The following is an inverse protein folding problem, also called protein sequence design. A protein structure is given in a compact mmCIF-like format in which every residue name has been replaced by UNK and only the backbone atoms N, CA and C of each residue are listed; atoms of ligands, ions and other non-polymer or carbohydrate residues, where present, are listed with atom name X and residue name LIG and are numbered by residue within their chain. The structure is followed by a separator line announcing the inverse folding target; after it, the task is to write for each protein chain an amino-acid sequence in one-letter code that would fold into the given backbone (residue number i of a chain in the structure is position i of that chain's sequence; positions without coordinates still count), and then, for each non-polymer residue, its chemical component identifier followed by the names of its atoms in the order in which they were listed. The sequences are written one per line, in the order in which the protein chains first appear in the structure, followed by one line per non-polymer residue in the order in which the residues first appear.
data_IF_924401986548
#
_entry.id   IF_924401986548
#
_cell.length_a   1.000
_cell.length_b   1.000
_cell.length_c   1.000
_cell.angle_alpha   90.00
_cell.angle_beta   90.00
_cell.angle_gamma   90.00
#
_symmetry.space_group_name_H-M   'P 1'
#
loop_
_entity.id
_entity.type
_entity.pdbx_description
1 polymer ?
#
# COMPACT_ATOMS: atom_id res chain seq x y z
N UNK A 1 -10.11 -71.07 8.53
CA UNK A 1 -9.28 -69.73 7.48
C UNK A 1 -10.57 -68.88 6.91
N UNK A 2 -11.63 -69.03 7.66
CA UNK A 2 -12.99 -67.63 7.21
C UNK A 2 -12.99 -66.83 7.79
N UNK A 3 -12.34 -66.07 9.07
CA UNK A 3 -12.79 -65.40 9.90
C UNK A 3 -11.79 -64.23 9.64
N UNK A 4 -10.79 -64.09 9.34
CA UNK A 4 -10.26 -62.63 8.36
C UNK A 4 -10.13 -61.81 7.61
N UNK A 5 -11.36 -62.18 6.68
CA UNK A 5 -12.23 -61.33 6.02
C UNK A 5 -12.96 -60.07 6.33
N UNK A 6 -12.94 -59.78 7.61
CA UNK A 6 -14.29 -59.12 8.18
C UNK A 6 -13.67 -58.44 9.20
N UNK A 7 -12.41 -58.09 9.35
CA UNK A 7 -11.33 -57.28 9.97
C UNK A 7 -10.71 -56.23 9.12
N UNK A 8 -10.94 -56.20 7.99
CA UNK A 8 -10.33 -55.45 7.11
C UNK A 8 -11.52 -54.20 6.52
N UNK A 9 -12.33 -54.50 6.86
CA UNK A 9 -13.58 -53.28 5.77
C UNK A 9 -13.81 -52.35 6.62
N UNK A 10 -14.02 -52.16 8.37
CA UNK A 10 -13.66 -51.19 8.99
C UNK A 10 -12.98 -50.30 9.37
N UNK A 11 -11.52 -50.76 8.69
CA UNK A 11 -10.24 -50.53 8.94
C UNK A 11 -10.37 -49.52 8.04
N UNK A 12 -10.56 -49.74 6.89
CA UNK A 12 -10.42 -49.30 5.38
C UNK A 12 -11.60 -47.76 5.50
N UNK A 13 -12.56 -47.73 6.12
CA UNK A 13 -13.80 -46.74 6.38
C UNK A 13 -13.29 -45.65 7.75
N UNK A 14 -12.35 -45.99 8.07
CA UNK A 14 -11.87 -45.24 9.36
C UNK A 14 -11.28 -44.24 8.61
N UNK A 15 -10.40 -45.04 7.49
CA UNK A 15 -8.85 -44.73 7.05
C UNK A 15 -9.39 -43.29 5.91
N UNK A 16 -10.75 -43.81 5.44
CA UNK A 16 -11.42 -43.23 4.72
C UNK A 16 -12.48 -42.04 5.05
N UNK A 17 -13.02 -41.75 6.57
CA UNK A 17 -13.16 -40.82 7.15
C UNK A 17 -12.30 -39.51 7.71
N UNK A 18 -11.27 -40.45 7.72
CA UNK A 18 -10.01 -39.27 8.25
C UNK A 18 -9.21 -38.26 6.89
N UNK A 19 -9.32 -38.57 5.40
CA UNK A 19 -9.25 -37.95 4.45
C UNK A 19 -10.09 -36.98 4.14
N UNK A 20 -11.57 -37.03 4.85
CA UNK A 20 -12.32 -35.76 4.47
C UNK A 20 -12.39 -34.56 5.47
N UNK A 21 -11.13 -34.70 6.65
CA UNK A 21 -10.71 -34.09 7.74
C UNK A 21 -9.81 -32.67 7.15
N UNK A 22 -9.80 -32.21 5.72
CA UNK A 22 -8.93 -31.89 5.42
C UNK A 22 -10.11 -30.74 4.53
N UNK A 23 -11.06 -30.75 4.76
CA UNK A 23 -12.26 -29.84 4.29
C UNK A 23 -12.75 -28.52 5.43
N UNK A 24 -12.55 -26.95 5.35
CA UNK A 24 -12.89 -26.11 5.75
C UNK A 24 -11.96 -25.70 6.71
N UNK A 25 -10.59 -24.82 6.08
CA UNK A 25 -10.22 -24.11 6.44
C UNK A 25 -10.79 -22.53 6.18
N UNK A 26 -12.23 -22.60 6.50
CA UNK A 26 -13.23 -21.23 6.46
C UNK A 26 -13.36 -20.93 8.27
N UNK A 27 -12.66 -20.02 8.23
CA UNK A 27 -12.60 -19.38 9.42
C UNK A 27 -10.82 -19.64 10.10
N UNK A 28 -10.48 -19.71 9.10
CA UNK A 28 -8.71 -18.97 9.37
C UNK A 28 -8.35 -17.88 10.03
N UNK A 29 -7.87 -17.74 11.80
CA UNK A 29 -7.89 -16.49 12.75
C UNK A 29 -6.21 -16.02 11.82
N UNK A 30 -6.03 -16.48 10.79
CA UNK A 30 -4.70 -16.38 10.33
C UNK A 30 -5.13 -15.48 9.12
N UNK A 31 -4.78 -14.25 8.90
CA UNK A 31 -4.63 -13.04 8.37
C UNK A 31 -3.24 -12.73 7.21
N UNK A 32 -2.79 -12.78 5.91
CA UNK A 32 -1.64 -12.64 5.40
C UNK A 32 -2.15 -11.41 4.55
N UNK A 33 -1.58 -9.91 5.24
CA UNK A 33 -1.56 -8.70 4.30
C UNK A 33 -0.35 -8.48 3.76
N UNK A 34 -0.62 -8.06 2.20
CA UNK A 34 0.57 -7.51 1.48
C UNK A 34 0.79 -6.31 1.80
N UNK A 35 2.12 -5.85 1.68
CA UNK A 35 2.95 -4.62 1.87
C UNK A 35 3.87 -3.66 1.06
N UNK A 36 3.94 -2.83 0.71
CA UNK A 36 4.77 -2.41 0.36
C UNK A 36 5.66 -1.74 1.06
N UNK A 37 7.15 -2.04 1.87
CA UNK A 37 8.38 -1.66 2.79
C UNK A 37 8.31 -0.17 1.98
N UNK A 38 8.44 1.11 2.77
CA UNK A 38 8.73 1.97 2.46
C UNK A 38 8.04 3.33 2.20
N UNK A 39 7.02 2.48 1.12
CA UNK A 39 5.15 3.41 1.76
C UNK A 39 4.50 4.11 2.45
N UNK A 40 4.48 4.70 2.70
CA UNK A 40 4.23 5.60 4.49
C UNK A 40 3.11 4.99 4.76
N UNK A 41 1.98 5.36 3.78
CA UNK A 41 0.87 4.96 3.99
C UNK A 41 0.59 3.96 4.39
N UNK A 42 0.42 2.71 3.65
CA UNK A 42 0.56 1.62 3.66
C UNK A 42 0.81 0.97 4.86
N UNK A 43 2.52 1.14 4.93
CA UNK A 43 2.59 0.79 6.26
C UNK A 43 2.40 1.64 7.37
N UNK A 44 1.43 2.50 7.63
CA UNK A 44 0.77 3.06 8.57
C UNK A 44 -0.97 2.16 8.55
N UNK A 45 -1.27 2.27 7.67
CA UNK A 45 -2.40 1.46 7.76
C UNK A 45 -2.24 -0.04 7.64
N UNK A 46 -1.57 -0.58 7.45
CA UNK A 46 -0.99 -2.22 7.37
C UNK A 46 -0.79 -2.45 8.85
N UNK A 47 0.10 -1.62 9.86
CA UNK A 47 0.37 -1.82 10.84
C UNK A 47 -0.97 -0.99 12.21
N UNK A 48 -1.75 -0.02 11.83
CA UNK A 48 -2.97 -0.26 12.38
C UNK A 48 -4.02 -1.79 11.96
N UNK A 49 -4.21 -1.40 11.01
CA UNK A 49 -4.99 -2.70 10.77
C UNK A 49 -4.76 -4.55 11.52
N UNK A 50 -3.54 -4.64 11.63
CA UNK A 50 -2.56 -5.31 12.40
C UNK A 50 -2.86 -5.55 13.99
N UNK A 51 -2.76 -3.95 14.45
CA UNK A 51 -3.13 -3.89 15.74
C UNK A 51 -4.68 -4.22 16.19
N UNK A 52 -5.51 -3.50 15.34
CA UNK A 52 -6.85 -3.62 15.80
C UNK A 52 -6.89 -5.51 15.46
N UNK A 53 -6.65 -6.31 14.74
CA UNK A 53 -7.51 -7.44 14.24
C UNK A 53 -6.99 -8.11 15.37
N UNK A 54 -5.14 -8.02 15.91
CA UNK A 54 -4.33 -9.22 16.66
C UNK A 54 -5.33 -8.93 17.69
N UNK A 55 -6.41 -7.66 18.65
CA UNK A 55 -7.14 -7.18 19.56
C UNK A 55 -8.69 -8.04 19.30
N UNK A 56 -9.07 -8.40 17.93
CA UNK A 56 -10.21 -9.22 17.82
C UNK A 56 -9.92 -10.90 17.42
N UNK A 57 -8.93 -11.40 17.84
CA UNK A 57 -8.08 -12.52 18.27
C UNK A 57 -7.76 -13.12 17.17
N UNK A 58 -7.25 -12.28 15.64
CA UNK A 58 -6.75 -12.93 14.77
C UNK A 58 -5.19 -12.65 14.97
N UNK A 59 -4.71 -13.18 14.12
CA UNK A 59 -2.96 -13.59 14.03
C UNK A 59 -2.47 -12.72 12.44
N UNK A 60 -2.04 -11.81 12.17
CA UNK A 60 -1.89 -11.26 11.00
C UNK A 60 0.03 -11.04 10.79
N UNK A 61 -0.26 -11.59 9.89
CA UNK A 61 0.66 -12.16 8.87
C UNK A 61 1.23 -10.51 8.29
N UNK A 62 2.23 -9.98 8.49
CA UNK A 62 2.62 -9.03 6.92
C UNK A 62 3.92 -9.45 6.27
N UNK A 63 3.48 -9.37 5.02
CA UNK A 63 4.08 -10.21 3.86
C UNK A 63 4.73 -8.99 2.89
N UNK A 64 5.94 -8.47 3.11
CA UNK A 64 6.74 -7.68 2.48
C UNK A 64 7.26 -7.85 1.04
N UNK A 65 6.48 -7.41 -0.03
CA UNK A 65 6.66 -7.55 -1.36
C UNK A 65 6.59 -5.96 -2.53
N UNK A 66 7.19 -6.34 -3.73
CA UNK A 66 6.29 -5.49 -4.80
C UNK A 66 4.94 -5.38 -4.53
N UNK A 67 4.34 -4.18 -5.24
CA UNK A 67 2.89 -4.79 -5.29
C UNK A 67 2.47 -5.57 -6.83
N UNK A 68 3.62 -5.88 -7.48
CA UNK A 68 3.28 -6.97 -8.79
C UNK A 68 3.23 -8.18 -8.04
N UNK A 69 4.49 -8.11 -7.54
CA UNK A 69 4.17 -9.93 -6.54
C UNK A 69 3.73 -9.93 -5.65
N UNK A 70 2.71 -8.89 -4.70
CA UNK A 70 1.40 -9.04 -3.98
C UNK A 70 0.42 -9.01 -4.90
N UNK A 71 -0.33 -8.59 -5.41
CA UNK A 71 -1.30 -8.98 -6.64
C UNK A 71 -1.08 -10.18 -6.99
N UNK A 72 -0.32 -10.72 -7.55
CA UNK A 72 0.21 -12.31 -8.35
C UNK A 72 -0.20 -13.04 -7.01
N UNK A 73 0.26 -12.96 -5.52
CA UNK A 73 0.29 -13.39 -4.76
C UNK A 73 -1.12 -13.69 -3.85
N UNK A 74 -1.70 -12.38 -4.40
CA UNK A 74 -3.32 -12.82 -3.81
C UNK A 74 -4.91 -13.18 -4.92
N UNK A 75 -3.95 -13.72 -6.03
CA UNK A 75 -4.71 -13.81 -7.00
C UNK A 75 -4.46 -15.22 -6.98
N UNK A 76 -3.19 -16.04 -6.86
CA UNK A 76 -3.08 -17.20 -6.24
C UNK A 76 -3.58 -17.82 -4.72
N UNK A 77 -4.39 -16.50 -4.05
CA UNK A 77 -4.58 -16.83 -2.61
C UNK A 77 -4.12 -17.23 -1.81
N UNK A 78 -2.60 -16.65 -1.90
CA UNK A 78 -1.28 -16.76 -0.91
C UNK A 78 -1.25 -15.83 0.04
N UNK A 79 -1.93 -14.45 -0.10
CA UNK A 79 -1.98 -13.10 0.49
C UNK A 79 -3.51 -12.72 0.54
N UNK A 80 -4.33 -12.84 1.72
CA UNK A 80 -5.42 -12.02 1.96
C UNK A 80 -6.10 -10.89 0.94
N UNK A 81 -5.05 -9.88 1.13
CA UNK A 81 -5.54 -8.77 0.79
C UNK A 81 -3.97 -7.58 0.98
N UNK A 82 -4.53 -7.15 0.49
CA UNK A 82 -3.58 -5.19 -0.11
C UNK A 82 -4.22 -4.08 0.35
N UNK A 83 -3.57 -3.37 0.92
CA UNK A 83 -4.31 -1.42 1.39
C UNK A 83 -4.05 -0.61 0.78
N UNK A 84 -2.75 -0.59 -0.38
CA UNK A 84 -2.17 0.46 -0.66
C UNK A 84 -2.66 0.38 -2.34
N UNK A 85 -3.63 0.15 -2.90
CA UNK A 85 -4.24 0.00 -4.15
C UNK A 85 -4.40 1.23 -4.54
N UNK A 86 -4.04 2.01 -5.44
CA UNK A 86 -4.39 3.44 -5.95
C UNK A 86 -4.91 3.52 -7.18
N UNK A 87 -5.75 4.04 -7.33
CA UNK A 87 -7.40 4.04 -8.28
C UNK A 87 -7.97 5.39 -8.71
N UNK A 88 -8.02 5.51 -9.75
CA UNK A 88 -7.83 5.30 -11.32
C UNK A 88 -6.90 5.03 -11.86
N UNK A 89 -6.02 6.03 -12.01
CA UNK A 89 -4.89 6.07 -12.82
C UNK A 89 -3.74 5.28 -12.51
N UNK A 90 -2.82 4.63 -11.11
CA UNK A 90 -1.62 4.43 -10.68
C UNK A 90 -1.61 2.78 -11.06
N UNK A 91 -2.67 2.23 -10.35
CA UNK A 91 -2.56 1.00 -10.34
C UNK A 91 -3.60 0.08 -11.40
N UNK A 92 -4.48 0.25 -12.26
CA UNK A 92 -5.52 0.39 -12.73
C UNK A 92 -4.98 -0.96 -14.02
N UNK A 93 -4.15 -0.35 -14.56
CA UNK A 93 -3.44 -1.82 -15.75
C UNK A 93 -2.43 -2.12 -14.96
N UNK A 94 -2.32 -2.39 -13.90
CA UNK A 94 -1.91 -3.91 -12.91
C UNK A 94 -3.13 -4.79 -12.51
N UNK A 95 -3.72 -3.92 -11.85
CA UNK A 95 -4.87 -4.51 -11.36
C UNK A 95 -5.97 -5.26 -12.52
N UNK A 96 -6.44 -4.85 -13.82
CA UNK A 96 -6.97 -5.28 -14.52
C UNK A 96 -5.98 -6.84 -15.19
N UNK A 97 -5.09 -6.92 -14.50
CA UNK A 97 -4.46 -8.48 -15.08
C UNK A 97 -4.80 -9.25 -13.74
N UNK A 98 -5.90 -8.76 -13.03
CA UNK A 98 -6.22 -9.73 -12.04
C UNK A 98 -7.60 -9.58 -11.26
N UNK A 99 -8.75 -10.14 -12.73
CA UNK A 99 -9.92 -9.17 -12.47
C UNK A 99 -10.76 -10.21 -11.38
N UNK A 100 -10.02 -11.05 -10.90
CA UNK A 100 -11.02 -11.93 -9.74
C UNK A 100 -10.58 -11.76 -8.33
N UNK A 101 -9.75 -10.14 -8.23
CA UNK A 101 -9.47 -9.86 -6.75
C UNK A 101 -10.71 -8.78 -6.77
N UNK A 102 -11.19 -8.88 -5.49
CA UNK A 102 -12.47 -7.97 -5.01
C UNK A 102 -12.41 -6.51 -4.37
N UNK A 103 -12.26 -5.70 -4.89
CA UNK A 103 -12.42 -4.47 -3.63
C UNK A 103 -13.64 -4.47 -2.19
N UNK A 104 -12.52 -3.98 -1.22
CA UNK A 104 -13.51 -4.52 -0.14
C UNK A 104 -14.01 -2.44 0.39
N UNK A 105 -12.73 -1.62 0.23
CA UNK A 105 -13.31 -0.55 0.90
C UNK A 105 -11.99 0.53 0.39
N UNK A 106 -12.53 1.50 0.67
CA UNK A 106 -11.71 2.87 0.03
C UNK A 106 -10.62 3.39 1.45
N UNK A 107 -9.33 3.60 1.72
CA UNK A 107 -9.24 3.77 2.89
C UNK A 107 -8.42 5.54 2.97
N UNK A 108 -8.97 6.08 1.70
CA UNK A 108 -8.63 7.59 1.76
C UNK A 108 -9.05 7.58 0.21
N UNK A 109 -9.25 9.27 0.02
CA UNK A 109 -9.95 10.04 -1.12
C UNK A 109 -9.00 11.01 -1.92
N UNK A 110 -8.07 11.33 -1.04
CA UNK A 110 -7.54 12.53 -1.71
C UNK A 110 -6.50 12.25 -2.15
N UNK A 111 -5.91 11.30 -2.94
CA UNK A 111 -4.18 10.41 -2.99
C UNK A 111 -3.85 11.45 -4.45
N UNK A 112 -2.59 11.99 -3.95
CA UNK A 112 -1.99 12.56 -5.23
C UNK A 112 -0.65 12.15 -5.56
N UNK A 113 -0.12 12.26 -7.06
CA UNK A 113 1.22 11.37 -6.90
C UNK A 113 1.74 12.59 -7.97
N UNK A 114 3.42 12.73 -8.25
CA UNK A 114 3.57 13.54 -9.20
C UNK A 114 5.20 13.87 -9.30
N UNK A 115 6.09 15.26 -9.57
CA UNK A 115 7.32 15.35 -9.29
C UNK A 115 6.94 16.33 -7.95
N UNK A 116 7.57 16.56 -7.14
CA UNK A 116 8.43 17.23 -6.53
C UNK A 116 9.62 18.08 -6.34
N UNK A 117 9.13 19.01 -6.04
CA UNK A 117 10.27 20.12 -5.45
C UNK A 117 10.48 20.90 -4.41
N UNK A 118 11.99 21.16 -3.63
CA UNK A 118 11.80 22.09 -2.47
C UNK A 118 11.13 23.47 -2.62
N UNK A 119 10.27 24.11 -2.05
CA UNK A 119 9.41 25.49 -2.20
C UNK A 119 10.46 26.55 -2.80
N UNK A 120 11.50 26.22 -2.33
CA UNK A 120 12.55 27.06 -2.63
C UNK A 120 13.11 26.97 -3.96
N UNK A 121 12.74 26.30 -5.22
CA UNK A 121 12.79 26.13 -6.38
C UNK A 121 11.60 26.88 -6.87
N UNK A 122 11.92 27.96 -7.83
CA UNK A 122 11.63 28.79 -8.44
C UNK A 122 10.46 28.36 -9.34
N UNK A 123 10.48 27.14 -10.22
CA UNK A 123 9.60 26.66 -11.17
C UNK A 123 8.60 26.62 -10.30
N UNK A 124 7.19 26.08 -10.95
CA UNK A 124 5.99 25.78 -10.86
C UNK A 124 5.74 24.44 -11.85
N UNK A 125 5.77 24.38 -12.72
CA UNK A 125 5.35 23.31 -13.70
C UNK A 125 6.70 22.65 -14.53
N UNK A 126 6.04 21.25 -14.86
CA UNK A 126 6.46 20.08 -15.30
C UNK A 126 7.37 20.75 -16.90
N UNK A 127 7.07 21.51 -17.61
CA UNK A 127 6.91 22.56 -18.91
C UNK A 127 8.79 22.58 -18.24
N UNK A 128 8.64 23.54 -17.48
CA UNK A 128 9.58 24.16 -16.99
C UNK A 128 11.05 23.91 -16.88
N UNK A 129 11.22 22.31 -16.14
CA UNK A 129 12.27 21.81 -16.26
C UNK A 129 13.44 21.58 -17.27
N UNK A 130 13.42 21.34 -18.63
CA UNK A 130 14.12 21.46 -19.40
C UNK A 130 14.60 22.88 -19.66
N UNK A 131 14.66 24.15 -19.08
CA UNK A 131 14.76 25.39 -19.17
C UNK A 131 16.27 25.47 -17.94
N UNK A 132 15.79 24.12 -17.08
CA UNK A 132 16.86 24.29 -15.67
C UNK A 132 17.80 23.19 -15.59
N UNK A 133 17.35 22.10 -16.69
CA UNK A 133 18.53 20.76 -16.73
C UNK A 133 19.84 21.00 -15.89
N UNK A 134 20.40 21.96 -16.25
CA UNK A 134 22.11 21.52 -15.11
C UNK A 134 21.65 21.78 -14.00
N UNK A 135 20.86 22.97 -13.49
CA UNK A 135 20.53 22.88 -11.74
C UNK A 135 20.11 21.49 -11.31
N UNK A 136 18.97 20.76 -11.95
CA UNK A 136 18.73 19.27 -11.67
C UNK A 136 19.82 18.33 -12.46
N UNK A 137 20.75 18.42 -12.84
CA UNK A 137 21.90 17.52 -12.86
C UNK A 137 21.17 16.43 -14.22
N UNK A 138 20.11 16.89 -14.79
CA UNK A 138 19.48 16.31 -16.01
C UNK A 138 18.53 14.71 -14.90
N UNK A 139 18.81 14.93 -13.83
CA UNK A 139 18.15 13.63 -13.20
C UNK A 139 17.10 14.14 -12.04
N UNK A 140 15.82 13.13 -12.44
CA UNK A 140 14.78 13.16 -11.20
C UNK A 140 14.87 12.08 -10.67
N UNK A 141 14.35 12.34 -8.95
CA UNK A 141 15.17 10.87 -7.92
C UNK A 141 13.97 10.41 -8.20
N UNK A 142 14.21 8.77 -8.27
CA UNK A 142 13.05 7.82 -8.08
C UNK A 142 12.58 7.25 -7.24
N UNK A 143 11.75 6.59 -7.06
CA UNK A 143 11.61 5.51 -6.04
C UNK A 143 11.41 3.88 -6.88
N UNK A 144 11.00 2.75 -6.17
CA UNK A 144 11.54 1.62 -6.89
C UNK A 144 11.07 1.33 -8.08
N UNK A 145 11.83 0.23 -8.81
CA UNK A 145 11.20 0.18 -10.21
C UNK A 145 9.97 -0.81 -10.12
N UNK A 146 8.69 -0.67 -10.98
CA UNK A 146 7.60 -1.28 -10.85
C UNK A 146 6.64 -0.76 -9.46
N UNK A 147 6.84 0.85 -9.33
CA UNK A 147 5.93 1.50 -8.61
C UNK A 147 5.43 2.05 -9.66
N UNK A 148 3.79 2.19 -9.58
CA UNK A 148 3.36 3.24 -10.78
C UNK A 148 3.27 4.60 -11.12
N UNK A 149 3.83 4.86 -9.70
CA UNK A 149 4.44 6.40 -9.93
C UNK A 149 6.19 6.61 -10.66
N UNK A 150 6.64 5.64 -10.45
CA UNK A 150 7.84 5.21 -11.51
C UNK A 150 7.69 4.87 -12.94
N UNK A 151 6.52 4.67 -13.43
CA UNK A 151 6.10 4.50 -14.65
C UNK A 151 5.57 5.60 -15.39
N UNK A 152 4.71 6.35 -14.26
CA UNK A 152 4.19 7.52 -14.72
C UNK A 152 5.01 8.55 -14.45
N UNK A 153 6.63 8.57 -14.00
CA UNK A 153 7.84 9.31 -14.18
C UNK A 153 8.29 9.23 -15.98
N UNK A 154 8.78 8.08 -16.11
CA UNK A 154 8.89 7.34 -17.75
C UNK A 154 8.22 7.97 -18.55
N UNK A 155 6.99 7.64 -18.48
CA UNK A 155 6.42 8.65 -19.36
C UNK A 155 5.82 10.05 -19.20
N UNK A 156 5.98 10.64 -17.92
CA UNK A 156 6.52 12.08 -18.41
C UNK A 156 7.28 12.68 -18.94
N UNK A 157 8.43 11.93 -18.51
CA UNK A 157 10.15 12.20 -19.34
C UNK A 157 9.68 12.44 -20.86
N UNK A 158 8.97 11.19 -21.32
CA UNK A 158 8.59 11.48 -22.90
C UNK A 158 7.73 12.43 -23.28
N UNK A 159 6.77 11.76 -22.80
CA UNK A 159 5.70 13.07 -23.16
C UNK A 159 5.70 14.86 -22.91
N UNK A 160 7.14 14.94 -22.11
CA UNK A 160 7.20 16.11 -21.99
C UNK A 160 8.27 16.66 -22.72
N UNK A 161 9.17 15.70 -23.23
CA UNK A 161 10.46 15.34 -23.98
C UNK A 161 11.50 16.06 -23.18
N UNK A 162 11.96 15.33 -21.79
CA UNK A 162 12.79 16.20 -20.86
C UNK A 162 13.87 15.29 -21.14
N UNK A 163 14.73 16.48 -21.03
CA UNK A 163 16.12 15.56 -21.33
C UNK A 163 16.89 15.38 -19.73
N UNK A 164 16.16 14.24 -18.91
CA UNK A 164 16.00 14.20 -17.93
C UNK A 164 16.56 12.33 -17.98
N UNK A 165 17.06 12.14 -17.27
CA UNK A 165 17.46 10.21 -16.41
C UNK A 165 16.56 10.18 -15.04
N UNK A 166 14.95 9.25 -15.37
CA UNK A 166 14.57 8.72 -13.36
C UNK A 166 15.90 8.19 -13.07
N UNK A 167 16.28 8.38 -11.68
CA UNK A 167 17.27 7.86 -11.12
C UNK A 167 16.44 6.57 -10.24
N UNK A 168 16.43 5.65 -10.43
CA UNK A 168 15.55 4.46 -9.50
C UNK A 168 15.88 4.49 -8.38
N UNK A 169 15.53 4.33 -7.09
CA UNK A 169 16.22 4.00 -6.00
C UNK A 169 15.15 3.38 -5.27
N UNK A 170 15.42 3.10 -4.19
CA UNK A 170 14.40 2.70 -2.70
C UNK A 170 14.03 4.60 -2.25
N UNK A 171 12.52 4.07 -1.97
CA UNK A 171 11.48 5.30 -1.20
C UNK A 171 12.93 6.06 -0.24
N UNK A 172 13.13 5.39 0.74
CA UNK A 172 14.59 5.74 1.95
C UNK A 172 15.89 6.46 0.97
N UNK A 173 15.83 5.54 -0.02
CA UNK A 173 17.28 6.42 -0.62
C UNK A 173 16.90 8.03 -1.15
N UNK A 174 15.54 7.94 -1.75
CA UNK A 174 14.92 9.08 -2.47
C UNK A 174 15.06 10.11 -1.35
N UNK A 175 14.33 10.00 -0.26
CA UNK A 175 13.99 11.24 0.90
C UNK A 175 15.35 11.14 1.18
N UNK A 176 16.48 10.20 1.68
CA UNK A 176 17.84 10.84 1.67
C UNK A 176 18.06 11.44 0.78
N UNK A 177 18.31 11.33 -0.34
CA UNK A 177 18.76 12.38 -1.33
C UNK A 177 18.53 14.14 -1.22
N UNK A 178 16.92 13.74 -1.11
CA UNK A 178 15.69 15.18 -1.13
C UNK A 178 16.84 16.05 0.74
N UNK A 179 16.50 15.01 1.28
CA UNK A 179 16.90 15.89 2.72
C UNK A 179 18.24 16.75 2.21
N UNK A 180 19.48 15.68 2.19
CA UNK A 180 20.53 16.43 1.79
C UNK A 180 20.48 17.69 0.68
N UNK A 181 19.56 17.28 -0.54
CA UNK A 181 19.95 18.46 -1.50
C UNK A 181 18.89 19.54 -0.56
N UNK A 182 18.18 19.93 0.57
CA UNK A 182 17.48 21.04 1.28
C UNK A 182 18.52 21.25 2.06
N UNK A 183 19.07 20.46 2.91
CA UNK A 183 20.12 21.25 3.55
C UNK A 183 21.29 21.51 3.23
N UNK A 184 21.58 21.23 1.40
CA UNK A 184 22.45 22.27 1.25
C UNK A 184 22.02 23.35 0.28
N UNK A 185 20.72 23.54 -0.02
CA UNK A 185 20.03 24.42 -1.05
C UNK A 185 20.33 24.12 -2.63
N UNK A 186 20.40 22.82 -2.55
CA UNK A 186 20.57 22.38 -4.03
C UNK A 186 19.30 22.39 -4.41
N UNK A 187 19.11 22.47 -5.48
CA UNK A 187 18.32 21.87 -6.48
C UNK A 187 17.86 20.67 -6.98
N UNK A 188 17.03 20.12 -6.60
CA UNK A 188 16.55 18.41 -7.11
C UNK A 188 14.53 18.29 -7.48
N UNK A 189 14.72 17.70 -8.03
CA UNK A 189 13.39 17.10 -8.44
C UNK A 189 13.10 15.45 -8.31
N UNK A 190 12.16 15.81 -7.18
CA UNK A 190 12.12 14.13 -6.66
C UNK A 190 10.70 13.41 -7.45
N UNK A 191 10.30 12.05 -7.49
CA UNK A 191 9.09 11.52 -7.53
C UNK A 191 8.30 11.78 -5.88
N UNK A 192 7.26 11.94 -5.94
CA UNK A 192 6.52 11.81 -4.54
C UNK A 192 5.03 11.73 -4.60
N UNK A 193 4.36 11.67 -3.52
CA UNK A 193 2.87 11.79 -3.68
C UNK A 193 2.20 11.95 -2.08
N UNK A 194 1.15 12.13 -1.96
CA UNK A 194 0.43 12.93 -0.82
C UNK A 194 -0.75 11.15 -0.62
N UNK A 195 -1.02 10.67 0.44
CA UNK A 195 -0.59 11.27 1.56
C UNK A 195 1.02 10.52 2.22
N UNK A 196 1.77 11.76 2.55
CA UNK A 196 2.99 11.29 3.26
C UNK A 196 3.27 12.04 4.20
N UNK A 197 4.57 11.48 5.25
CA UNK A 197 4.77 12.35 6.09
C UNK A 197 5.68 13.85 5.84
N UNK A 198 6.58 13.53 4.68
CA UNK A 198 7.53 14.24 3.85
C UNK A 198 6.78 16.04 3.86
N UNK A 199 5.83 16.05 3.57
CA UNK A 199 5.21 17.31 3.39
C UNK A 199 4.93 17.97 4.66
N UNK A 200 4.74 17.36 5.50
CA UNK A 200 4.75 17.77 6.94
C UNK A 200 5.70 18.16 7.61
N UNK A 201 7.09 17.88 7.09
CA UNK A 201 8.27 17.77 7.54
C UNK A 201 9.08 18.68 6.63
N UNK A 202 9.12 18.72 5.47
CA UNK A 202 10.13 18.92 4.69
C UNK A 202 9.25 20.45 3.84
N UNK A 203 9.62 21.99 3.01
CA UNK A 203 8.69 22.49 2.64
C UNK A 203 9.03 22.26 1.15
N UNK A 204 7.88 21.47 0.89
CA UNK A 204 7.54 21.16 -0.68
C UNK A 204 6.32 21.35 -1.36
N UNK A 205 6.26 21.18 -2.93
CA UNK A 205 5.42 21.59 -3.53
C UNK A 205 5.30 20.59 -4.39
N UNK A 206 4.25 20.16 -5.28
CA UNK A 206 4.42 19.50 -6.50
C UNK A 206 4.22 20.68 -7.67
N UNK A 207 5.07 19.96 -8.89
CA UNK A 207 5.31 20.61 -9.94
C UNK A 207 3.64 20.33 -10.63
N UNK A 208 3.30 21.22 -11.23
CA UNK A 208 2.01 21.47 -12.39
C UNK A 208 2.34 20.66 -13.61
N UNK A 209 1.67 19.84 -13.86
CA UNK A 209 0.98 18.43 -14.67
C UNK A 209 0.24 18.65 -15.28
N UNK A 210 0.05 19.99 -16.79
CA UNK A 210 -0.72 20.06 -18.24
C UNK A 210 -0.97 19.38 -18.71
N UNK A 211 -0.44 18.18 -18.73
CA UNK A 211 -0.64 16.99 -19.79
C UNK A 211 -1.46 15.55 -18.90
N UNK A 212 -1.47 15.95 -17.92
CA UNK A 212 -2.20 14.88 -16.47
C UNK A 212 -1.72 13.11 -16.75
N UNK A 213 -0.05 13.34 -16.83
CA UNK A 213 0.60 12.02 -17.06
C UNK A 213 -0.21 11.43 -15.66
N UNK A 214 0.07 12.23 -14.39
CA UNK A 214 0.18 11.43 -13.18
C UNK A 214 -1.81 11.30 -13.02
N UNK A 215 -2.56 11.95 -13.71
CA UNK A 215 -3.99 11.95 -13.39
C UNK A 215 -4.61 13.21 -12.98
N UNK A 216 -5.37 12.85 -11.90
CA UNK A 216 -6.03 13.55 -10.79
C UNK A 216 -5.99 12.97 -9.74
N UNK A 217 -7.06 13.59 -8.58
CA UNK A 217 -6.90 12.91 -7.71
C UNK A 217 -7.54 11.34 -7.51
N UNK A 218 -6.72 10.71 -6.89
CA UNK A 218 -7.01 9.10 -6.24
C UNK A 218 -7.36 8.73 -5.24
N UNK A 219 -8.04 7.41 -5.29
CA UNK A 219 -8.58 6.72 -4.48
C UNK A 219 -7.31 5.68 -3.39
N UNK A 220 -6.94 5.73 -2.16
CA UNK A 220 -6.45 4.40 -1.95
C UNK A 220 -7.31 3.79 -1.56
N UNK A 221 -7.33 1.98 -1.33
CA UNK A 221 -8.18 1.19 -1.68
C UNK A 221 -7.68 -0.07 -0.93
N UNK A 222 -8.65 -0.70 -0.55
CA UNK A 222 -8.34 -2.22 -0.60
C UNK A 222 -9.07 -3.11 -1.05
N UNK A 223 -8.12 -4.21 -1.77
CA UNK A 223 -8.48 -5.08 -2.31
C UNK A 223 -7.83 -6.65 -1.78
N UNK A 224 -8.35 -7.40 -2.03
CA UNK A 224 -8.57 -9.15 -1.67
C UNK A 224 -8.85 -10.06 -2.55
N UNK A 225 -8.02 -11.00 -1.88
CA UNK A 225 -8.57 -12.01 -2.83
C UNK A 225 -9.58 -12.44 -3.22
N UNK A 226 -9.90 -13.40 -4.03
CA UNK A 226 -11.48 -13.33 -4.28
C UNK A 226 -12.63 -14.23 -3.22
N UNK A 227 -11.82 -14.94 -2.82
CA UNK A 227 -12.72 -16.13 -1.40
C UNK A 227 -12.75 -15.45 0.06
N UNK A 228 -11.86 -14.34 0.07
CA UNK A 228 -11.71 -13.66 1.04
C UNK A 228 -13.50 -12.93 1.77
N UNK A 229 -13.94 -12.37 1.19
CA UNK A 229 -15.54 -12.11 1.58
C UNK A 229 -16.65 -12.94 2.15
N UNK A 230 -16.19 -14.31 1.49
CA UNK A 230 -16.61 -15.62 1.64
C UNK A 230 -16.25 -15.97 3.07
N UNK A 231 -15.15 -16.06 3.17
CA UNK A 231 -14.56 -16.43 4.37
C UNK A 231 -14.18 -15.68 5.56
N UNK A 232 -14.38 -14.56 5.70
CA UNK A 232 -13.88 -13.50 6.82
C UNK A 232 -15.07 -12.05 5.98
N UNK A 233 -16.74 -12.65 6.60
CA UNK A 233 -17.42 -11.05 6.01
C UNK A 233 -17.65 -10.29 6.91
N UNK A 234 -17.16 -10.76 8.37
CA UNK A 234 -16.93 -10.07 9.52
C UNK A 234 -15.64 -8.56 9.24
N UNK A 235 -14.55 -9.48 8.20
CA UNK A 235 -13.60 -8.15 8.19
C UNK A 235 -13.79 -7.87 6.99
N UNK A 236 -14.90 -8.06 5.89
CA UNK A 236 -15.18 -7.36 4.66
C UNK A 236 -16.26 -6.27 4.94
N UNK A 237 -16.78 -6.79 6.54
CA UNK A 237 -17.67 -5.20 6.86
C UNK A 237 -16.53 -4.45 7.25
N UNK A 238 -15.79 -4.46 8.20
CA UNK A 238 -14.40 -3.70 8.52
C UNK A 238 -13.71 -3.11 7.68
N UNK A 239 -13.14 -3.41 6.91
CA UNK A 239 -12.96 -2.96 5.35
C UNK A 239 -13.67 -2.13 4.98
N UNK A 240 -15.13 -2.50 4.53
CA UNK A 240 -15.55 -1.44 4.05
C UNK A 240 -15.76 -0.14 4.53
N UNK A 241 -15.36 0.09 5.77
CA UNK A 241 -15.60 1.49 6.91
C UNK A 241 -14.23 1.82 7.00
N UNK A 242 -13.04 0.95 7.10
CA UNK A 242 -12.17 1.64 7.51
C UNK A 242 -11.29 2.77 6.26
N UNK A 243 -11.23 3.82 6.80
CA UNK A 243 -11.41 5.17 6.47
C UNK A 243 -10.44 6.16 7.09
N UNK A 244 -9.95 6.92 6.53
CA UNK A 244 -9.12 7.77 6.79
C UNK A 244 -9.65 9.11 5.92
N UNK A 245 -9.74 10.54 7.15
CA UNK A 245 -9.45 11.51 6.57
C UNK A 245 -8.32 12.22 6.46
N UNK A 246 -8.17 13.30 5.66
CA UNK A 246 -6.50 14.19 5.74
C UNK A 246 -5.88 14.21 7.20
N UNK A 247 -6.62 14.71 7.85
CA UNK A 247 -6.07 14.97 9.39
C UNK A 247 -5.95 13.71 10.30
N UNK A 248 -6.39 12.78 10.72
CA UNK A 248 -5.93 11.46 10.90
C UNK A 248 -4.94 10.68 10.24
N UNK A 249 -5.20 10.70 9.11
CA UNK A 249 -3.90 10.14 7.96
C UNK A 249 -2.92 10.74 8.32
N UNK A 250 -2.69 12.25 8.60
CA UNK A 250 -1.09 12.94 8.58
C UNK A 250 -0.45 12.90 9.94
N UNK A 251 -1.73 12.91 10.84
CA UNK A 251 -1.74 12.52 12.30
C UNK A 251 -0.77 11.40 12.53
N UNK A 252 -1.67 10.19 12.11
CA UNK A 252 -0.64 8.45 11.57
C UNK A 252 0.59 8.54 11.23
N UNK A 253 0.46 9.36 10.27
CA UNK A 253 2.11 9.31 9.52
C UNK A 253 3.09 10.06 10.19
N UNK A 254 3.03 11.15 10.68
CA UNK A 254 4.00 11.77 11.24
C UNK A 254 4.43 10.96 13.06
N UNK A 255 3.85 10.34 13.43
CA UNK A 255 3.73 9.29 14.40
C UNK A 255 4.73 8.44 14.20
N UNK A 256 4.25 7.51 13.04
CA UNK A 256 4.65 6.30 12.32
C UNK A 256 6.08 6.88 12.30
N UNK A 257 6.46 8.03 11.43
CA UNK A 257 7.96 8.38 11.06
C UNK A 257 8.43 8.33 12.04
N UNK A 258 7.94 9.17 13.32
CA UNK A 258 8.96 9.58 14.38
C UNK A 258 9.06 7.63 15.00
N UNK A 259 8.94 6.81 14.83
CA UNK A 259 8.95 5.81 15.81
C UNK A 259 9.89 4.70 15.17
N UNK A 260 9.92 3.77 15.96
CA UNK A 260 11.51 2.73 16.07
C UNK A 260 10.49 1.45 16.28
N UNK A 261 9.36 1.40 16.45
CA UNK A 261 8.43 0.57 16.76
C UNK A 261 7.55 0.91 16.17
N UNK A 262 7.14 0.90 14.62
CA UNK A 262 5.88 0.59 14.20
C UNK A 262 4.44 -0.21 14.68
N UNK A 263 5.03 -1.15 15.09
CA UNK A 263 3.84 -1.85 16.16
C UNK A 263 3.22 -1.41 17.40
N UNK A 264 4.19 -1.00 18.30
CA UNK A 264 3.94 -0.61 19.14
C UNK A 264 3.13 0.59 19.27
N UNK A 265 3.16 1.87 18.41
CA UNK A 265 3.15 2.84 17.43
C UNK A 265 1.34 2.93 16.90
N UNK A 266 1.34 1.83 16.41
CA UNK A 266 -0.36 1.40 15.70
C UNK A 266 -0.70 1.28 17.02
N UNK A 267 -0.79 0.30 17.95
CA UNK A 267 -1.12 0.20 19.27
C UNK A 267 -1.79 1.01 20.14
N UNK A 268 -0.25 1.67 20.50
CA UNK A 268 -1.21 3.38 21.37
C UNK A 268 -1.84 4.39 20.33
N UNK A 269 -1.66 4.33 19.17
CA UNK A 269 -2.76 5.14 17.81
C UNK A 269 -4.42 4.51 18.08
N UNK A 270 -4.54 3.30 17.94
CA UNK A 270 -5.85 2.62 18.47
C UNK A 270 -6.19 2.78 19.36
N UNK A 271 -5.35 2.88 20.36
CA UNK A 271 -5.91 2.80 21.78
C UNK A 271 -6.42 4.81 21.73
N UNK A 272 -5.72 5.64 21.46
CA UNK A 272 -6.04 7.08 21.44
C UNK A 272 -7.27 7.16 20.51
N UNK A 273 -7.48 6.62 19.53
CA UNK A 273 -9.01 6.80 18.32
C UNK A 273 -10.11 5.88 18.52
N UNK A 274 -9.78 5.31 19.72
CA UNK A 274 -10.98 4.15 19.95
C UNK A 274 -12.48 4.08 19.31
N UNK A 275 -12.69 5.30 19.67
CA UNK A 275 -14.20 5.83 19.19
C UNK A 275 -13.90 5.65 17.45
N UNK A 276 -12.89 5.90 16.53
CA UNK A 276 -13.06 5.86 15.12
C UNK A 276 -12.99 4.42 15.23
N UNK A 277 -12.23 3.62 15.65
CA UNK A 277 -11.71 1.92 15.55
C UNK A 277 -13.24 1.70 15.94
N UNK A 278 -13.92 1.86 16.21
CA UNK A 278 -15.72 1.13 16.99
C UNK A 278 -16.23 1.73 15.77
N UNK A 279 -15.97 2.07 15.07
CA UNK A 279 -17.13 2.91 14.13
C UNK A 279 -17.10 2.02 13.03
N UNK A 280 -15.83 1.80 12.71
CA UNK A 280 -14.91 0.49 11.62
C UNK A 280 -15.10 -0.76 12.17
N UNK A 281 -15.77 -1.50 13.23
CA UNK A 281 -15.31 -2.62 13.76
C UNK A 281 -16.93 -2.67 13.93
N UNK A 282 -17.98 -1.49 13.69
CA UNK A 282 -19.26 -2.01 14.42
C UNK A 282 -19.65 -1.66 15.27
N UNK A 283 -19.09 -1.57 16.80
CA UNK A 283 -19.22 -1.36 17.95
C UNK A 283 -20.24 -0.41 18.37
N UNK A 284 -20.96 -0.57 18.80
CA UNK A 284 -21.91 0.96 19.39
C UNK A 284 -21.09 0.88 20.94
#
# INVERSE_FOLDING_TARGET
MKQLKYLFFPILMLVLAALNSCGNIKNSKYITIGMVDGWAEDVAMTHVTKAILDQQGYHVIIQKASTDMILASMNNEDTDLFMGVWLPYTHAKKLAKFPGLTHLGTNYDNGRIGLVVPEYVPIQSIEELNQHQEQFSHRIIGIEKGAGLTTGTDKAIIDYKLDYKQINSSTIAMITELQNAIQRKKWIVVTGWQPHWMFGKMKLKFLDDPKKIYGEAEQIKTYARKSFSTDHPELATFFSKFHFDDETMSDLLIQMEHSKNKEATAQKWVEEHSELVNTWLNKK
#
